data_IF_350417069333
#
_entry.id   IF_350417069333
#
_cell.length_a   1.000
_cell.length_b   1.000
_cell.length_c   1.000
_cell.angle_alpha   90.00
_cell.angle_beta   90.00
_cell.angle_gamma   90.00
#
_symmetry.space_group_name_H-M   'P 1'
#
loop_
_entity.id
_entity.type
_entity.pdbx_description
1 polymer ?
#
# COMPACT_ATOMS: atom_id res chain seq x y z
N UNK A 1 20.64 7.73 -22.01
CA UNK A 1 19.05 7.90 -21.36
C UNK A 1 18.50 6.56 -22.46
N UNK A 2 18.43 6.00 -23.57
CA UNK A 2 18.02 4.96 -24.05
C UNK A 2 18.36 3.71 -23.28
N UNK A 3 19.81 3.71 -23.23
CA UNK A 3 20.39 2.31 -22.19
C UNK A 3 19.11 2.26 -20.87
N UNK A 4 19.75 3.39 -20.05
CA UNK A 4 18.89 3.43 -19.16
C UNK A 4 17.70 3.35 -19.09
N UNK A 5 16.67 3.12 -20.20
CA UNK A 5 15.51 3.59 -20.38
C UNK A 5 15.04 1.57 -20.52
N UNK A 6 15.94 1.15 -21.52
CA UNK A 6 15.61 -0.14 -21.63
C UNK A 6 16.45 -1.37 -19.92
N UNK A 7 17.20 -0.80 -19.72
CA UNK A 7 17.85 -1.26 -18.56
C UNK A 7 16.61 -1.67 -17.30
N UNK A 8 16.60 -0.08 -17.05
CA UNK A 8 14.85 -0.02 -15.89
C UNK A 8 13.85 -1.09 -16.51
N UNK A 9 13.20 -1.02 -17.95
CA UNK A 9 12.20 -1.54 -18.12
C UNK A 9 12.73 -3.22 -18.06
N UNK A 10 13.62 -3.78 -18.35
CA UNK A 10 13.97 -4.71 -18.09
C UNK A 10 13.71 -5.55 -16.82
N UNK A 11 14.30 -4.50 -15.64
CA UNK A 11 13.98 -4.69 -14.15
C UNK A 11 12.66 -4.51 -13.95
N UNK A 12 11.82 -3.37 -14.00
CA UNK A 12 10.41 -3.68 -14.01
C UNK A 12 9.74 -4.90 -14.53
N UNK A 13 10.01 -5.44 -15.68
CA UNK A 13 8.97 -6.18 -16.52
C UNK A 13 9.56 -7.90 -15.52
N UNK A 14 10.60 -7.96 -15.34
CA UNK A 14 11.28 -8.85 -14.53
C UNK A 14 10.22 -9.11 -13.14
N UNK A 15 10.14 -7.82 -12.26
CA UNK A 15 9.87 -7.73 -11.35
C UNK A 15 8.74 -7.74 -11.13
N UNK A 16 7.55 -7.61 -12.47
CA UNK A 16 6.36 -7.27 -12.15
C UNK A 16 5.92 -8.61 -12.84
N UNK A 17 6.96 -9.33 -13.55
CA UNK A 17 6.59 -11.35 -13.37
C UNK A 17 6.82 -12.29 -12.03
N UNK A 18 7.78 -11.79 -11.64
CA UNK A 18 7.71 -12.32 -10.31
C UNK A 18 6.50 -11.79 -9.02
N UNK A 19 6.32 -10.57 -9.52
CA UNK A 19 5.08 -10.45 -8.48
C UNK A 19 3.85 -11.16 -8.99
N UNK A 20 3.37 -11.74 -10.15
CA UNK A 20 2.19 -12.16 -10.64
C UNK A 20 2.69 -13.47 -10.11
N UNK A 21 3.62 -14.14 -9.80
CA UNK A 21 3.97 -15.59 -9.60
C UNK A 21 3.68 -15.39 -8.24
N UNK A 22 3.76 -14.33 -7.50
CA UNK A 22 3.42 -14.28 -6.15
C UNK A 22 2.14 -14.26 -5.83
N UNK A 23 1.41 -13.02 -6.69
CA UNK A 23 -0.06 -13.12 -6.71
C UNK A 23 -0.79 -14.68 -7.03
N UNK A 24 -0.32 -15.23 -7.85
CA UNK A 24 -1.02 -16.83 -8.40
C UNK A 24 -0.63 -17.76 -7.01
N UNK A 25 0.54 -17.59 -6.26
CA UNK A 25 0.79 -18.75 -5.33
C UNK A 25 -0.09 -18.41 -4.23
N UNK A 26 -0.80 -17.27 -4.06
CA UNK A 26 -1.70 -17.12 -3.43
C UNK A 26 -1.32 -16.24 -1.92
N UNK A 27 0.87 -16.32 -2.10
CA UNK A 27 1.09 -15.15 -0.85
C UNK A 27 0.40 -13.67 -0.46
N UNK A 28 -0.18 -12.87 -1.86
CA UNK A 28 -1.02 -11.87 -1.83
C UNK A 28 -2.49 -11.87 -0.80
N UNK A 29 -2.51 -13.26 -1.38
CA UNK A 29 -3.75 -13.73 -0.04
C UNK A 29 -3.57 -14.11 0.90
N UNK A 30 -2.37 -14.82 1.74
CA UNK A 30 -2.05 -15.31 2.95
C UNK A 30 -1.56 -13.75 3.38
N UNK A 31 -0.89 -12.88 2.93
CA UNK A 31 -0.26 -11.58 3.63
C UNK A 31 -1.99 -10.75 3.88
N UNK A 32 -2.92 -10.71 2.89
CA UNK A 32 -3.97 -10.08 3.37
C UNK A 32 -4.79 -10.85 4.33
N UNK A 33 -4.71 -11.58 4.65
CA UNK A 33 -5.13 -12.52 5.72
C UNK A 33 -4.37 -12.35 7.13
N UNK A 34 -2.99 -12.07 7.11
CA UNK A 34 -2.06 -11.52 8.25
C UNK A 34 -2.44 -10.49 8.83
N UNK A 35 -2.74 -9.38 7.37
CA UNK A 35 -3.27 -8.14 8.10
C UNK A 35 -4.60 -7.84 8.17
N UNK A 36 -5.44 -8.73 8.35
CA UNK A 36 -7.21 -8.23 8.83
C UNK A 36 -6.80 -7.97 10.69
N UNK A 37 -6.30 -8.62 11.19
CA UNK A 37 -6.57 -8.12 12.71
C UNK A 37 -6.20 -6.34 12.85
N UNK A 38 -4.87 -6.07 12.56
CA UNK A 38 -4.52 -4.72 12.08
C UNK A 38 -5.03 -4.00 11.74
N UNK A 39 -6.43 -4.35 10.27
CA UNK A 39 -7.20 -3.68 9.61
C UNK A 39 -8.30 -3.23 10.11
N UNK A 40 -8.42 -4.34 10.93
CA UNK A 40 -10.08 -4.45 12.10
C UNK A 40 -9.84 -3.26 13.04
N UNK A 41 -8.66 -2.91 13.68
CA UNK A 41 -7.73 -1.96 14.52
C UNK A 41 -8.32 -0.59 14.09
N UNK A 42 -7.46 -0.75 12.71
CA UNK A 42 -7.59 0.71 12.04
C UNK A 42 -8.88 1.68 11.15
N UNK A 43 -9.49 0.33 10.67
CA UNK A 43 -10.84 0.64 9.88
C UNK A 43 -11.97 -0.39 10.52
N UNK A 44 -12.47 -0.22 12.15
CA UNK A 44 -13.59 -0.48 12.73
C UNK A 44 -14.81 -1.16 12.06
N UNK A 45 -15.15 -0.05 11.30
CA UNK A 45 -16.48 -0.10 10.31
C UNK A 45 -16.22 -0.64 8.83
N UNK A 46 -15.57 -0.36 8.45
CA UNK A 46 -15.32 -1.11 7.07
C UNK A 46 -14.77 -2.48 7.50
N UNK A 47 -14.55 -3.00 8.48
CA UNK A 47 -14.34 -4.62 9.00
C UNK A 47 -15.59 -5.00 9.14
N UNK A 48 -16.64 -4.34 9.30
CA UNK A 48 -17.84 -4.77 9.45
C UNK A 48 -18.66 -5.91 7.96
N UNK A 49 -18.70 -4.92 6.83
CA UNK A 49 -18.31 -5.65 5.90
C UNK A 49 -17.24 -6.49 5.44
N UNK A 50 -17.44 -8.23 4.96
CA UNK A 50 -16.44 -8.85 4.67
C UNK A 50 -15.81 -8.51 3.59
N UNK A 51 -16.43 -7.87 2.58
CA UNK A 51 -16.31 -7.65 1.08
C UNK A 51 -15.10 -6.26 1.67
N UNK A 52 -15.73 -5.38 1.68
CA UNK A 52 -15.07 -4.13 2.47
C UNK A 52 -13.26 -4.37 2.56
N UNK A 53 -13.79 -5.29 3.62
CA UNK A 53 -12.19 -5.89 4.64
C UNK A 53 -11.30 -6.66 3.29
N UNK A 54 -11.67 -7.32 2.30
CA UNK A 54 -11.72 -7.92 1.63
C UNK A 54 -10.83 -7.32 0.51
N UNK A 55 -11.48 -6.15 0.22
CA UNK A 55 -11.00 -5.05 -1.02
C UNK A 55 -9.71 -4.37 -0.12
N UNK A 56 -10.21 -3.70 0.91
CA UNK A 56 -8.80 -3.01 1.59
C UNK A 56 -7.80 -3.88 1.93
N UNK A 57 -7.92 -5.46 2.51
CA UNK A 57 -6.96 -6.57 2.72
C UNK A 57 -5.91 -6.55 1.18
N UNK A 58 -6.73 -6.39 0.62
CA UNK A 58 -6.11 -7.00 -1.00
C UNK A 58 -5.40 -5.63 -1.51
N UNK A 59 -5.65 -4.07 -1.30
CA UNK A 59 -5.03 -3.50 -1.76
C UNK A 59 -3.82 -3.05 -0.99
N UNK A 60 -3.95 -2.86 0.49
CA UNK A 60 -2.71 -2.72 1.45
C UNK A 60 -1.44 -4.45 1.29
N UNK A 61 -2.49 -5.16 1.23
CA UNK A 61 -1.18 -6.32 0.39
C UNK A 61 -0.85 -6.20 -0.92
N UNK A 62 -1.18 -5.40 -1.82
CA UNK A 62 -0.56 -5.21 -3.57
C UNK A 62 0.50 -3.93 -3.09
N UNK A 63 0.21 -3.03 -1.59
CA UNK A 63 1.05 -1.94 -1.56
C UNK A 63 2.27 -2.17 -1.05
N UNK A 64 2.17 -3.44 0.14
CA UNK A 64 3.66 -4.16 0.51
C UNK A 64 3.98 -4.56 -0.09
N UNK A 65 3.63 -5.57 -0.98
CA UNK A 65 4.17 -5.85 -1.93
C UNK A 65 4.93 -5.52 -3.21
N UNK A 66 4.47 -3.97 -3.28
CA UNK A 66 5.09 -3.02 -4.39
C UNK A 66 4.20 -2.88 -6.07
N UNK A 67 3.36 -3.67 -5.47
CA UNK A 67 2.40 -3.74 -7.03
C UNK A 67 1.40 -3.01 -7.24
N UNK A 68 1.97 -1.68 -7.53
CA UNK A 68 1.33 -0.11 -7.56
C UNK A 68 0.23 -0.30 -8.39
N UNK A 69 0.73 -1.00 -9.56
CA UNK A 69 -0.44 -1.12 -10.62
C UNK A 69 -1.21 -1.59 -10.52
N UNK A 70 -1.57 -2.81 -9.31
CA UNK A 70 -2.61 -3.87 -9.26
C UNK A 70 -3.41 -3.19 -7.82
N UNK A 71 -2.37 -2.60 -7.05
CA UNK A 71 -2.66 -1.45 -5.44
C UNK A 71 -4.05 -0.54 -5.75
N UNK A 72 -3.24 0.32 -7.16
CA UNK A 72 -4.52 1.36 -7.56
C UNK A 72 -6.06 1.33 -7.78
N UNK A 73 -6.52 -0.33 -8.67
CA UNK A 73 -7.38 -0.34 -9.18
C UNK A 73 -8.42 -0.82 -7.55
N UNK A 74 -7.29 -1.76 -6.89
CA UNK A 74 -8.22 -2.39 -5.28
C UNK A 74 -8.77 -1.00 -4.43
N UNK A 75 -7.41 -0.58 -4.07
CA UNK A 75 -8.03 0.72 -3.55
C UNK A 75 -9.00 1.69 -4.32
N UNK A 76 -9.21 2.07 -5.70
CA UNK A 76 -10.58 3.28 -5.78
C UNK A 76 -11.94 1.31 -5.44
N UNK A 77 -11.29 0.52 -5.40
CA UNK A 77 -12.78 -0.55 -5.15
C UNK A 77 -12.87 -0.23 -3.79
N UNK A 78 -11.54 -0.58 -2.90
CA UNK A 78 -12.20 -0.30 -1.08
C UNK A 78 -12.50 1.34 -0.98
N UNK A 79 -12.40 2.17 -1.82
CA UNK A 79 -12.77 3.39 -1.61
C UNK A 79 -13.88 3.81 -2.25
N UNK A 80 -14.52 2.97 -3.11
CA UNK A 80 -15.95 3.21 -3.38
C UNK A 80 -17.15 2.75 -2.40
N UNK A 81 -16.08 1.40 -2.10
CA UNK A 81 -17.50 0.21 -1.21
C UNK A 81 -17.52 1.34 0.18
N UNK A 82 -16.21 2.12 1.09
CA UNK A 82 -16.40 2.53 2.06
C UNK A 82 -17.45 3.56 1.63
N UNK A 83 -17.18 4.79 0.68
CA UNK A 83 -17.97 6.10 0.40
C UNK A 83 -19.15 5.38 -0.10
N UNK A 84 -19.66 4.68 -0.36
CA UNK A 84 -21.21 4.06 -0.59
C UNK A 84 -21.95 4.70 0.97
N UNK A 85 -21.61 4.25 1.84
CA UNK A 85 -22.18 4.97 3.53
C UNK A 85 -21.95 6.24 3.60
N UNK A 86 -21.66 7.24 2.74
CA UNK A 86 -21.18 8.48 3.25
C UNK A 86 -21.76 9.64 2.37
N UNK A 87 -22.27 10.58 3.13
CA UNK A 87 -23.31 11.79 2.43
C UNK A 87 -22.61 12.71 1.78
N UNK A 88 -21.64 12.42 0.85
CA UNK A 88 -20.62 13.27 0.13
C UNK A 88 -19.49 13.72 1.31
N UNK A 89 -19.57 13.63 2.27
CA UNK A 89 -18.69 13.79 3.46
C UNK A 89 -17.35 12.07 3.49
N UNK A 90 -16.31 12.23 3.31
CA UNK A 90 -15.13 11.16 3.40
C UNK A 90 -15.49 10.71 5.46
N UNK A 91 -15.74 9.11 5.45
CA UNK A 91 -14.97 9.02 6.54
C UNK A 91 -13.78 9.32 6.89
N UNK A 92 -13.94 9.30 8.25
CA UNK A 92 -12.67 9.15 9.08
C UNK A 92 -11.19 7.70 8.63
N UNK A 93 -12.21 6.71 8.66
CA UNK A 93 -11.97 5.31 7.89
C UNK A 93 -11.81 5.50 6.38
N UNK A 94 -12.27 6.34 6.04
CA UNK A 94 -12.45 6.51 4.02
C UNK A 94 -10.60 7.18 4.02
N UNK A 95 -10.54 8.37 5.04
CA UNK A 95 -9.22 9.12 4.47
C UNK A 95 -8.01 8.00 5.58
N UNK A 96 -8.39 7.70 6.52
CA UNK A 96 -7.42 6.63 6.80
C UNK A 96 -6.66 5.31 6.08
N UNK A 97 -8.01 5.03 4.82
CA UNK A 97 -7.73 4.28 4.05
C UNK A 97 -6.50 5.03 3.05
N UNK A 98 -6.76 6.21 2.98
CA UNK A 98 -6.23 7.02 1.95
C UNK A 98 -4.70 7.51 2.52
N UNK A 99 -4.65 7.68 3.79
CA UNK A 99 -3.35 7.73 4.34
C UNK A 99 -2.32 6.61 4.33
N UNK A 100 -2.89 5.06 5.01
CA UNK A 100 -2.05 4.16 4.31
C UNK A 100 -1.63 3.87 2.79
N UNK A 101 -2.60 4.30 1.72
CA UNK A 101 -2.08 4.08 0.63
C UNK A 101 -1.01 5.02 -0.01
N UNK A 102 -1.08 6.44 0.72
CA UNK A 102 0.13 7.45 0.12
C UNK A 102 0.65 7.13 1.22
N UNK A 103 1.17 6.57 2.12
CA UNK A 103 2.17 6.42 3.10
C UNK A 103 3.14 5.37 2.48
N UNK A 104 2.74 4.91 1.47
CA UNK A 104 3.69 3.58 0.38
C UNK A 104 4.50 2.75 1.01
N UNK A 105 3.81 1.97 1.98
CA UNK A 105 4.10 0.87 2.55
C UNK A 105 4.60 -0.15 1.69
N UNK A 106 6.37 -0.26 1.75
CA UNK A 106 6.77 -0.95 0.76
C UNK A 106 7.44 -1.90 1.54
N UNK A 107 7.33 -3.31 1.39
CA UNK A 107 8.59 -4.16 1.88
C UNK A 107 9.73 -4.06 1.01
N UNK A 108 9.63 -4.53 -0.82
CA UNK A 108 10.64 -4.40 -1.01
C UNK A 108 10.48 -3.01 -2.35
N UNK A 109 11.56 -1.78 -1.73
CA UNK A 109 11.46 -0.62 -2.78
C UNK A 109 11.84 -1.38 -4.02
N UNK A 110 10.99 -1.66 -5.02
CA UNK A 110 11.84 -2.25 -6.28
C UNK A 110 12.31 -1.35 -7.22
N UNK A 111 11.44 -0.51 -7.61
CA UNK A 111 11.95 0.60 -8.39
C UNK A 111 13.37 1.25 -8.13
N UNK A 112 13.35 1.79 -6.40
CA UNK A 112 14.49 2.47 -5.95
C UNK A 112 15.97 1.76 -6.29
N UNK A 113 15.45 -0.17 -5.86
CA UNK A 113 16.07 -0.92 -6.04
C UNK A 113 16.64 -1.14 -7.58
N UNK A 114 15.79 -0.50 -8.21
CA UNK A 114 16.38 -1.37 -10.05
C UNK A 114 17.17 0.11 -10.54
N UNK A 115 16.80 1.14 -9.87
CA UNK A 115 17.67 2.33 -10.18
C UNK A 115 18.82 2.58 -9.84
N UNK A 116 19.34 1.95 -8.33
CA UNK A 116 20.60 1.66 -7.94
C UNK A 116 21.41 0.89 -8.82
N UNK A 117 20.03 -0.85 -8.90
CA UNK A 117 21.22 -1.33 -9.90
C UNK A 117 21.80 -1.00 -11.18
N UNK A 118 21.02 -0.38 -11.56
CA UNK A 118 20.88 0.37 -13.20
C UNK A 118 21.81 1.58 -12.66
N UNK A 119 22.35 2.20 -11.94
CA UNK A 119 23.44 3.49 -11.66
C UNK A 119 24.38 2.51 -11.02
N UNK A 120 24.83 1.12 -11.09
CA UNK A 120 26.17 0.30 -11.16
C UNK A 120 25.93 -0.02 -9.05
N UNK A 121 25.49 -0.01 -8.40
CA UNK A 121 25.52 -0.25 -7.03
C UNK A 121 25.85 -1.39 -6.56
N UNK A 122 26.55 -1.81 -6.22
CA UNK A 122 27.10 -3.62 -5.94
C UNK A 122 25.80 -4.04 -4.89
N UNK A 123 25.32 -3.04 -4.42
CA UNK A 123 24.41 -3.88 -3.22
C UNK A 123 23.14 -2.68 -2.92
N UNK A 124 22.13 -2.96 -4.20
CA UNK A 124 21.09 -2.32 -4.37
C UNK A 124 20.30 -2.13 -3.46
N UNK A 125 19.82 -3.07 -2.47
CA UNK A 125 18.77 -3.82 -1.04
C UNK A 125 19.31 -3.12 0.16
N UNK A 126 20.72 -2.47 0.30
CA UNK A 126 21.42 -2.14 1.11
C UNK A 126 20.37 -0.83 2.02
N UNK A 127 19.13 -0.13 1.26
CA UNK A 127 19.01 0.79 1.66
C UNK A 127 17.47 0.06 2.48
N UNK A 128 17.22 -1.11 2.64
CA UNK A 128 15.59 -1.94 3.10
C UNK A 128 15.41 -1.69 4.74
N UNK A 129 16.91 -1.20 5.62
CA UNK A 129 16.40 -0.92 6.77
C UNK A 129 15.90 0.55 7.07
N UNK A 130 16.58 1.40 6.28
CA UNK A 130 15.93 2.53 5.78
C UNK A 130 14.68 2.77 5.38
N UNK A 131 14.44 2.13 4.57
CA UNK A 131 12.60 2.04 3.53
C UNK A 131 11.68 1.67 4.55
N UNK A 132 11.83 0.41 5.71
CA UNK A 132 11.00 0.20 6.66
C UNK A 132 11.38 1.09 7.52
N UNK A 133 11.94 1.56 8.17
CA UNK A 133 11.80 3.00 9.65
C UNK A 133 11.05 3.98 8.72
N UNK A 134 11.66 4.48 7.82
CA UNK A 134 10.88 5.71 7.23
C UNK A 134 9.10 5.15 6.68
N UNK A 135 8.69 4.15 6.42
CA UNK A 135 7.16 3.17 5.90
C UNK A 135 6.71 3.64 7.32
N UNK A 136 7.34 2.77 8.73
CA UNK A 136 6.70 3.12 9.50
C UNK A 136 6.47 4.08 10.05
N UNK A 137 7.67 5.19 10.17
CA UNK A 137 7.07 6.42 10.79
C UNK A 137 6.35 7.00 9.81
N UNK A 138 6.74 7.01 8.73
CA UNK A 138 5.17 7.62 7.70
C UNK A 138 3.70 7.42 7.98
N UNK A 139 3.71 6.21 8.20
CA UNK A 139 2.35 5.58 8.66
C UNK A 139 1.65 5.86 9.91
N UNK A 140 2.46 6.01 10.81
CA UNK A 140 2.32 6.49 12.46
C UNK A 140 1.84 7.54 12.24
N UNK A 141 2.97 8.50 11.82
CA UNK A 141 2.52 9.68 11.53
C UNK A 141 1.64 10.07 10.77
N UNK A 142 1.00 9.99 9.98
CA UNK A 142 -0.18 9.71 9.02
C UNK A 142 -1.77 9.26 9.90
N UNK A 143 -1.41 8.36 10.56
CA UNK A 143 -2.71 7.91 11.44
C UNK A 143 -2.65 8.44 12.58
N UNK A 144 -1.63 8.89 13.39
CA UNK A 144 -1.39 9.75 14.33
C UNK A 144 -2.23 11.69 13.99
N UNK A 145 -1.91 12.20 12.93
CA UNK A 145 -2.18 13.38 12.15
C UNK A 145 -3.85 13.08 11.92
N UNK A 146 -4.31 11.91 10.92
CA UNK A 146 -5.93 11.45 10.71
C UNK A 146 -6.52 11.59 11.78
N UNK A 147 -6.11 10.99 12.81
CA UNK A 147 -7.18 11.14 13.79
C UNK A 147 -7.21 12.09 14.79
N UNK A 148 -6.25 13.30 14.87
CA UNK A 148 -6.08 14.68 16.03
C UNK A 148 -6.80 15.05 14.93
N UNK A 149 -6.68 15.47 13.32
CA UNK A 149 -7.75 16.38 12.58
C UNK A 149 -9.35 15.66 12.53
N UNK A 150 -9.38 14.44 12.61
CA UNK A 150 -10.73 13.55 12.77
C UNK A 150 -11.33 13.87 14.26
N UNK A 151 -10.75 14.41 15.10
CA UNK A 151 -11.37 14.63 16.84
C UNK A 151 -11.47 16.42 16.34
N UNK A 152 -10.81 17.18 16.07
CA UNK A 152 -11.00 18.51 15.48
C UNK A 152 -12.27 18.90 14.70
N UNK A 153 -12.07 18.54 13.67
CA UNK A 153 -12.55 18.92 12.56
C UNK A 153 -14.37 17.66 12.62
N UNK A 154 -14.14 16.51 12.98
CA UNK A 154 -15.64 15.78 12.84
C UNK A 154 -16.68 16.09 13.85
N UNK A 155 -16.48 17.09 14.56
CA UNK A 155 -17.62 17.51 15.51
C UNK A 155 -18.68 17.77 14.66
N UNK A 156 -18.74 17.26 13.62
CA UNK A 156 -19.73 17.92 12.71
C UNK A 156 -21.13 16.97 12.30
#
# INVERSE_FOLDING_TARGET
AVELCLSMAGVVCLWTGVMEVMERCGLAGGLARLLRPALRRILPRASRDGETLAAVSANVSANLLGLGNAATPLGIRAARRMAAGCDGVASDELCRLVVLNTASIQLLPTTVAGVRLASGAAAPFDILPAVWLSSVLSVAAGLLMARVLGQIWGRG
#
